data_IF_813345996333
#
_entry.id   IF_813345996333
#
_cell.length_a   1.000
_cell.length_b   1.000
_cell.length_c   1.000
_cell.angle_alpha   90.00
_cell.angle_beta   90.00
_cell.angle_gamma   90.00
#
_symmetry.space_group_name_H-M   'P 1'
#
loop_
_entity.id
_entity.type
_entity.pdbx_description
1 polymer ?
#
# COMPACT_ATOMS: atom_id res chain seq x y z
N UNK A 1 18.68 -6.53 2.99
CA UNK A 1 17.00 -6.10 2.86
C UNK A 1 16.91 -6.29 1.70
N UNK A 2 17.48 -6.98 0.41
CA UNK A 2 16.72 -7.41 -0.74
C UNK A 2 16.35 -8.50 -0.31
N UNK A 3 17.03 -9.76 0.60
CA UNK A 3 16.51 -11.32 0.22
C UNK A 3 15.16 -11.36 1.79
N UNK A 4 15.10 -10.17 2.22
CA UNK A 4 13.57 -10.39 3.41
C UNK A 4 12.93 -9.55 2.37
N UNK A 5 13.12 -8.81 1.23
CA UNK A 5 11.88 -8.61 0.30
C UNK A 5 11.46 -9.82 -0.11
N UNK A 6 12.34 -10.41 -0.56
CA UNK A 6 11.81 -12.13 -1.76
C UNK A 6 11.53 -13.02 -0.61
N UNK A 7 11.76 -12.83 0.96
CA UNK A 7 11.20 -13.60 1.65
C UNK A 7 9.71 -13.47 1.71
N UNK A 8 9.58 -12.08 1.94
CA UNK A 8 8.43 -11.42 2.08
C UNK A 8 7.34 -11.94 1.16
N UNK A 9 7.78 -11.96 0.10
CA UNK A 9 6.84 -12.62 -1.27
C UNK A 9 6.98 -14.36 -1.24
N UNK A 10 7.33 -14.30 -0.76
CA UNK A 10 7.41 -15.93 0.03
C UNK A 10 5.64 -16.27 0.73
N UNK A 11 6.31 -15.33 2.25
CA UNK A 11 5.36 -15.24 3.08
C UNK A 11 3.72 -14.51 2.40
N UNK A 12 3.87 -13.53 1.63
CA UNK A 12 2.46 -12.87 0.91
C UNK A 12 2.03 -13.88 -0.16
N UNK A 13 2.48 -14.81 -0.86
CA UNK A 13 2.41 -16.24 -2.06
C UNK A 13 1.34 -17.16 -1.11
N UNK A 14 2.13 -17.14 0.18
CA UNK A 14 2.08 -18.66 0.57
C UNK A 14 0.66 -18.49 1.27
N UNK A 15 0.42 -17.10 1.80
CA UNK A 15 -1.03 -16.29 2.70
C UNK A 15 -2.31 -16.76 1.30
N UNK A 16 -1.70 -16.54 0.20
CA UNK A 16 -2.86 -16.15 -0.71
C UNK A 16 -2.67 -17.77 -1.43
N UNK A 17 -2.13 -18.58 -1.17
CA UNK A 17 -2.13 -19.96 -1.61
C UNK A 17 -3.35 -20.74 -0.44
N UNK A 18 -2.57 -20.76 1.05
CA UNK A 18 -3.46 -21.30 2.12
C UNK A 18 -4.91 -20.65 1.80
N UNK A 19 -4.87 -19.10 1.76
CA UNK A 19 -6.34 -18.84 1.62
C UNK A 19 -7.25 -19.47 0.37
N UNK A 20 -6.52 -19.58 -0.47
CA UNK A 20 -7.23 -20.03 -1.64
C UNK A 20 -7.75 -22.02 -1.14
N UNK A 21 -6.58 -22.42 -0.82
CA UNK A 21 -7.06 -23.84 -0.25
C UNK A 21 -8.11 -24.14 0.73
N UNK A 22 -8.53 -22.90 1.26
CA UNK A 22 -9.58 -22.67 2.55
C UNK A 22 -9.01 -23.75 3.68
N UNK A 23 -7.83 -22.74 4.12
CA UNK A 23 -7.33 -23.24 5.12
C UNK A 23 -7.36 -22.42 6.20
N UNK A 24 -7.87 -22.22 7.59
CA UNK A 24 -8.39 -21.28 8.68
C UNK A 24 -7.33 -20.10 8.68
N UNK A 25 -7.90 -19.04 8.22
CA UNK A 25 -7.18 -17.71 7.93
C UNK A 25 -6.80 -17.69 9.52
N UNK A 26 -7.35 -17.97 10.89
CA UNK A 26 -6.38 -17.64 12.32
C UNK A 26 -5.49 -18.67 12.02
N UNK A 27 -5.01 -19.70 11.16
CA UNK A 27 -4.60 -20.74 11.41
C UNK A 27 -2.99 -20.16 10.67
N UNK A 28 -3.16 -19.07 9.35
CA UNK A 28 -1.84 -18.94 8.68
C UNK A 28 -1.50 -18.09 9.21
N UNK A 29 -1.11 -17.26 10.21
CA UNK A 29 -0.32 -16.39 10.67
C UNK A 29 0.87 -17.39 11.54
N UNK A 30 0.40 -17.69 12.10
CA UNK A 30 1.00 -19.12 13.06
C UNK A 30 1.89 -19.70 12.31
N UNK A 31 1.52 -20.76 11.37
CA UNK A 31 2.68 -21.82 10.48
C UNK A 31 3.01 -20.76 9.80
N UNK A 32 3.41 -19.57 9.19
CA UNK A 32 3.85 -18.79 8.83
C UNK A 32 5.34 -18.05 9.53
N UNK A 33 4.40 -17.96 10.73
CA UNK A 33 5.60 -17.00 11.83
C UNK A 33 6.69 -17.82 12.22
N UNK A 34 6.44 -19.28 12.16
CA UNK A 34 7.77 -20.32 12.78
C UNK A 34 8.90 -20.64 11.51
N UNK A 35 7.88 -20.33 9.86
CA UNK A 35 8.27 -20.99 8.74
C UNK A 35 9.31 -19.80 8.08
N UNK A 36 8.76 -18.49 8.55
CA UNK A 36 9.78 -17.59 8.02
C UNK A 36 11.03 -16.90 8.18
N UNK A 37 12.06 -16.42 7.48
CA UNK A 37 12.94 -16.30 7.94
C UNK A 37 13.09 -14.45 7.83
N UNK A 38 11.98 -13.90 8.73
CA UNK A 38 11.46 -12.67 9.14
C UNK A 38 11.31 -12.62 10.63
N UNK A 39 11.47 -11.52 10.95
CA UNK A 39 10.79 -10.87 12.53
C UNK A 39 9.46 -11.51 12.30
N UNK A 40 9.05 -12.00 13.67
CA UNK A 40 7.22 -12.19 13.55
C UNK A 40 6.22 -11.33 13.83
N UNK A 41 6.61 -9.50 14.16
CA UNK A 41 5.87 -8.77 13.12
C UNK A 41 5.90 -8.77 12.16
N UNK A 42 7.01 -8.70 11.32
CA UNK A 42 6.62 -8.38 9.95
C UNK A 42 5.89 -9.52 8.99
N UNK A 43 6.28 -10.99 9.26
CA UNK A 43 5.53 -11.99 9.33
C UNK A 43 4.23 -11.81 9.51
N UNK A 44 3.31 -11.41 10.60
CA UNK A 44 1.81 -11.16 10.92
C UNK A 44 1.54 -9.47 9.91
N UNK A 45 2.46 -8.90 9.57
CA UNK A 45 1.70 -7.61 9.25
C UNK A 45 2.00 -7.91 7.71
N UNK A 46 2.40 -8.95 6.86
CA UNK A 46 2.48 -9.19 5.48
C UNK A 46 1.23 -10.37 5.29
N UNK A 47 1.29 -11.13 6.37
CA UNK A 47 0.14 -12.28 6.76
C UNK A 47 -1.12 -11.32 6.85
N UNK A 48 -1.59 -10.38 7.57
CA UNK A 48 -2.92 -9.76 7.59
C UNK A 48 -2.97 -8.64 6.11
N UNK A 49 -1.66 -7.90 5.73
CA UNK A 49 -2.32 -7.73 4.71
C UNK A 49 -2.92 -8.43 3.06
N UNK A 50 -2.15 -9.40 3.53
CA UNK A 50 -2.60 -10.47 2.28
C UNK A 50 -4.02 -11.39 1.91
N UNK A 51 -4.25 -11.96 3.14
CA UNK A 51 -5.45 -12.05 3.81
C UNK A 51 -6.58 -10.92 4.05
N UNK A 52 -6.44 -9.04 4.40
CA UNK A 52 -6.90 -8.04 3.70
C UNK A 52 -7.46 -8.08 1.78
N UNK A 53 -6.44 -8.28 0.78
CA UNK A 53 -6.51 -8.30 -0.32
C UNK A 53 -7.56 -9.76 -0.75
N UNK A 54 -7.28 -11.11 0.10
CA UNK A 54 -8.57 -11.26 -0.26
C UNK A 54 -9.96 -11.31 0.14
N UNK A 55 -9.88 -10.52 1.39
CA UNK A 55 -11.16 -10.15 2.13
C UNK A 55 -12.00 -9.12 0.79
N UNK A 56 -11.28 -7.90 0.44
CA UNK A 56 -11.76 -7.03 -0.58
C UNK A 56 -12.03 -7.67 -1.91
N UNK A 57 -11.63 -8.90 -2.17
CA UNK A 57 -11.73 -9.37 -3.69
C UNK A 57 -13.00 -9.61 -3.81
N UNK A 58 -13.50 -9.67 -4.64
CA UNK A 58 -15.05 -9.74 -4.93
C UNK A 58 -15.33 -11.12 -6.42
N UNK A 59 -15.77 -11.73 -6.08
CA UNK A 59 -16.11 -13.02 -6.82
C UNK A 59 -16.39 -12.96 -8.71
N UNK A 60 -16.52 -11.54 -9.11
CA UNK A 60 -17.39 -11.81 -10.43
C UNK A 60 -16.54 -11.14 -11.15
N UNK A 61 -15.20 -11.28 -10.97
CA UNK A 61 -14.13 -10.74 -12.36
C UNK A 61 -12.78 -11.68 -11.54
N UNK A 62 -11.92 -12.24 -12.47
CA UNK A 62 -10.56 -12.67 -12.35
C UNK A 62 -9.86 -11.50 -12.31
N UNK A 63 -10.31 -10.57 -12.62
CA UNK A 63 -9.67 -9.28 -12.59
C UNK A 63 -9.43 -8.88 -10.54
N UNK A 64 -8.20 -8.25 -10.59
CA UNK A 64 -7.20 -7.68 -9.26
C UNK A 64 -7.20 -9.41 -8.46
N UNK A 65 -7.62 -10.45 -8.81
CA UNK A 65 -7.20 -11.95 -7.62
C UNK A 65 -6.36 -11.50 -7.33
N UNK A 66 -6.13 -11.66 -6.08
CA UNK A 66 -4.67 -11.92 -5.30
C UNK A 66 -4.15 -13.30 -5.75
N UNK A 67 -2.84 -13.02 -6.34
CA UNK A 67 -1.52 -13.78 -6.67
C UNK A 67 -0.70 -14.52 -6.07
N UNK A 68 -0.46 -15.46 -6.14
CA UNK A 68 0.25 -16.38 -5.17
C UNK A 68 1.56 -17.07 -6.55
N UNK A 69 1.64 -16.21 -7.27
CA UNK A 69 2.77 -16.79 -8.78
C UNK A 69 3.26 -16.08 -8.91
N UNK A 70 3.31 -14.37 -8.20
CA UNK A 70 4.23 -13.46 -8.21
C UNK A 70 5.61 -13.95 -8.08
N UNK A 71 7.36 -13.35 -8.50
CA UNK A 71 8.25 -13.60 -8.56
C UNK A 71 8.54 -11.95 -7.88
N UNK A 72 9.89 -12.05 -7.33
CA UNK A 72 10.22 -10.51 -7.14
C UNK A 72 10.38 -9.95 -5.59
N UNK A 73 10.43 -8.69 -5.20
CA UNK A 73 10.81 -8.28 -4.12
C UNK A 73 9.27 -7.88 -4.00
N UNK A 74 8.53 -7.91 -2.50
CA UNK A 74 7.95 -7.36 -2.13
C UNK A 74 7.66 -6.69 -0.82
N UNK A 75 7.07 -5.50 -0.50
CA UNK A 75 7.52 -4.48 0.69
C UNK A 75 7.67 -5.28 1.97
N UNK A 76 8.62 -5.36 2.97
CA UNK A 76 8.24 -5.52 3.89
C UNK A 76 7.50 -4.32 5.30
N UNK A 77 6.78 -5.21 5.77
CA UNK A 77 5.52 -4.09 6.48
C UNK A 77 5.73 -4.73 8.24
N UNK A 78 6.31 -3.36 8.70
CA UNK A 78 6.63 -3.40 10.01
C UNK A 78 6.05 -2.36 10.89
N UNK A 79 5.54 -2.91 12.22
CA UNK A 79 5.09 -1.94 13.56
C UNK A 79 6.08 -0.90 13.88
N UNK A 80 6.38 0.20 14.25
CA UNK A 80 7.11 1.01 15.29
C UNK A 80 7.62 0.15 16.06
N UNK A 81 8.22 0.49 17.24
CA UNK A 81 9.05 -0.62 18.12
C UNK A 81 9.22 -1.53 18.02
N UNK A 82 8.40 -2.44 17.49
CA UNK A 82 8.56 -3.52 17.18
C UNK A 82 9.43 -4.71 16.14
N UNK A 83 9.10 -4.18 14.44
CA UNK A 83 9.96 -4.33 13.45
C UNK A 83 10.76 -3.55 13.00
N UNK A 84 10.62 -1.99 13.29
CA UNK A 84 11.70 -1.06 12.77
C UNK A 84 11.09 0.08 14.32
N UNK A 85 12.65 1.09 14.16
CA UNK A 85 12.64 1.87 15.00
C UNK A 85 13.34 2.73 14.68
N UNK A 86 12.81 4.37 14.90
CA UNK A 86 13.26 5.51 14.47
C UNK A 86 13.87 6.24 15.98
N UNK A 87 14.68 7.10 15.57
CA UNK A 87 15.29 8.06 16.58
C UNK A 87 16.09 9.10 16.03
N UNK A 88 15.99 10.11 16.93
CA UNK A 88 17.01 11.32 16.92
C UNK A 88 18.21 11.24 17.20
N UNK A 89 19.12 11.31 16.18
CA UNK A 89 20.35 11.82 16.57
C UNK A 89 21.52 13.09 17.38
N UNK A 90 22.23 12.77 17.74
CA UNK A 90 22.80 14.11 18.50
C UNK A 90 22.90 15.58 17.41
N UNK A 91 23.18 15.12 16.13
CA UNK A 91 23.17 16.12 14.97
C UNK A 91 21.68 16.64 14.66
N UNK A 92 20.24 15.94 15.07
CA UNK A 92 19.39 16.27 15.06
C UNK A 92 18.58 15.14 13.52
N UNK A 93 19.74 14.42 13.54
CA UNK A 93 18.73 13.25 12.04
C UNK A 93 18.22 12.30 12.23
N UNK A 94 17.29 12.05 11.53
CA UNK A 94 16.34 10.51 11.90
C UNK A 94 17.48 9.73 11.55
N UNK A 95 18.05 8.63 12.13
CA UNK A 95 18.33 7.21 12.23
C UNK A 95 17.19 6.48 12.73
N UNK A 96 17.46 5.28 11.57
CA UNK A 96 16.73 4.14 11.74
C UNK A 96 17.43 2.86 11.82
N UNK A 97 16.65 2.06 12.51
CA UNK A 97 16.93 0.36 12.57
C UNK A 97 15.44 -0.54 12.34
N UNK A 98 15.86 -0.82 11.32
CA UNK A 98 15.07 -2.09 10.55
C UNK A 98 15.71 -3.58 10.72
N UNK A 99 14.46 -4.34 11.79
CA UNK A 99 14.88 -5.98 11.77
C UNK A 99 14.50 -6.51 10.98
N UNK A 100 14.66 -7.23 9.87
CA UNK A 100 14.32 -7.74 8.65
C UNK A 100 14.13 -8.96 8.88
N UNK A 101 15.24 -9.50 9.62
CA UNK A 101 15.63 -10.91 9.83
C UNK A 101 15.82 -11.32 11.74
N UNK A 102 15.64 -12.78 12.31
CA UNK A 102 15.82 -12.54 13.41
C UNK A 102 17.92 -12.49 13.83
N UNK A 103 17.96 -11.49 14.60
CA UNK A 103 19.38 -11.07 14.56
C UNK A 103 20.02 -10.22 13.58
N UNK A 104 19.66 -10.12 12.73
CA UNK A 104 19.85 -9.11 11.28
C UNK A 104 19.22 -7.85 11.53
N UNK A 105 19.64 -7.01 11.61
CA UNK A 105 19.32 -5.49 11.64
C UNK A 105 20.21 -4.76 10.54
N UNK A 106 19.40 -3.93 10.15
CA UNK A 106 19.88 -3.14 9.11
C UNK A 106 19.93 -1.44 10.35
N UNK A 107 20.85 -0.11 9.83
CA UNK A 107 20.90 1.05 10.29
C UNK A 107 21.30 1.97 9.67
N UNK A 108 20.98 2.74 9.84
CA UNK A 108 21.48 4.17 8.90
C UNK A 108 20.41 5.54 9.33
N UNK A 109 20.92 6.19 8.36
CA UNK A 109 19.76 8.09 8.63
C UNK A 109 19.45 8.32 7.38
N UNK A 110 17.92 8.29 7.41
CA UNK A 110 16.78 8.70 6.63
C UNK A 110 17.41 9.94 5.60
N UNK A 111 17.70 9.95 4.81
CA UNK A 111 17.97 10.86 3.73
C UNK A 111 16.52 10.95 2.78
N UNK A 112 15.92 12.57 2.47
CA UNK A 112 14.57 12.76 2.23
C UNK A 112 14.29 14.27 2.13
N UNK A 113 13.53 14.72 1.58
CA UNK A 113 12.87 16.16 1.77
C UNK A 113 12.64 16.70 3.12
N UNK A 114 13.39 18.04 3.09
CA UNK A 114 13.28 18.54 4.74
C UNK A 114 11.93 19.00 5.12
N UNK A 115 11.19 18.81 4.34
CA UNK A 115 9.41 18.87 4.72
C UNK A 115 9.51 17.64 5.68
N UNK A 116 9.16 16.07 4.54
CA UNK A 116 8.93 15.23 5.18
C UNK A 116 9.29 14.72 6.37
N UNK A 117 11.34 14.86 6.39
CA UNK A 117 11.83 14.87 7.56
C UNK A 117 11.24 15.45 8.73
N UNK A 118 11.61 16.84 8.58
CA UNK A 118 10.37 18.24 9.59
C UNK A 118 9.02 17.33 10.18
N UNK A 119 8.33 17.09 9.65
CA UNK A 119 6.95 16.47 10.09
C UNK A 119 7.80 14.72 10.99
N UNK A 120 8.68 13.92 10.21
CA UNK A 120 8.91 12.99 11.12
C UNK A 120 9.43 13.23 12.60
N UNK A 121 10.54 14.15 12.67
CA UNK A 121 11.06 14.77 13.98
C UNK A 121 9.80 15.32 14.42
N UNK A 122 8.96 16.05 14.48
CA UNK A 122 7.88 16.89 14.81
C UNK A 122 6.85 15.01 15.74
N UNK A 123 6.67 14.40 14.68
CA UNK A 123 6.48 12.92 15.24
C UNK A 123 6.57 12.19 16.31
N UNK A 124 8.00 12.17 16.06
CA UNK A 124 9.11 11.96 17.29
C UNK A 124 9.41 12.19 18.66
N UNK A 125 9.31 13.69 18.46
CA UNK A 125 9.44 14.77 19.87
C UNK A 125 7.93 15.14 20.41
N UNK A 126 6.89 14.94 19.62
CA UNK A 126 5.61 15.79 19.77
C UNK A 126 5.02 13.88 20.33
N UNK A 127 3.74 15.04 20.81
CA UNK A 127 2.62 13.70 21.37
C UNK A 127 1.23 13.87 20.29
N UNK A 128 1.49 14.77 19.48
CA UNK A 128 0.37 15.77 18.84
C UNK A 128 0.17 14.14 17.91
N UNK A 129 1.63 13.43 17.23
CA UNK A 129 1.12 12.63 15.70
C UNK A 129 1.82 11.16 16.42
N UNK A 130 1.18 10.24 15.80
CA UNK A 130 1.50 8.83 16.44
C UNK A 130 2.45 8.15 14.79
N UNK A 131 3.55 7.96 15.08
CA UNK A 131 4.01 6.65 14.24
C UNK A 131 3.64 5.26 14.16
N UNK A 132 3.20 5.19 13.33
CA UNK A 132 2.54 3.40 13.03
C UNK A 132 3.87 2.28 12.15
N UNK A 133 2.83 1.98 11.20
CA UNK A 133 3.79 1.29 10.18
C UNK A 133 4.59 1.73 9.63
N UNK A 134 5.79 1.04 9.39
CA UNK A 134 6.59 1.31 7.74
C UNK A 134 6.40 0.28 6.67
N UNK A 135 6.62 0.31 5.55
CA UNK A 135 6.83 -0.03 4.24
C UNK A 135 8.07 0.18 4.03
N UNK A 136 8.98 -1.14 3.92
CA UNK A 136 10.31 -1.12 3.07
C UNK A 136 10.59 -1.85 1.97
N UNK A 137 10.91 -1.22 1.13
CA UNK A 137 11.19 -1.43 -0.32
C UNK A 137 12.25 -1.60 -1.00
N UNK A 138 12.04 -2.81 -1.95
CA UNK A 138 13.50 -2.17 -2.73
C UNK A 138 12.62 -1.69 -4.06
N UNK A 139 12.89 -0.66 -4.55
CA UNK A 139 12.96 -0.18 -5.75
C UNK A 139 13.79 -0.15 -6.95
N UNK A 140 13.63 -0.12 -8.03
CA UNK A 140 15.19 0.43 -9.44
C UNK A 140 16.64 0.14 -8.42
N UNK A 141 16.89 -0.75 -7.80
CA UNK A 141 17.86 -1.05 -7.09
C UNK A 141 18.28 -0.51 -5.56
N UNK A 142 17.62 0.84 -5.53
CA UNK A 142 17.64 1.33 -4.21
C UNK A 142 16.92 0.81 -3.13
N UNK A 143 17.07 0.86 -1.83
CA UNK A 143 16.08 0.80 -0.89
C UNK A 143 15.17 1.60 -0.14
N UNK A 144 14.12 2.05 -0.35
CA UNK A 144 13.33 3.04 -0.39
C UNK A 144 12.02 2.55 1.61
N UNK A 145 12.15 3.18 2.78
CA UNK A 145 11.80 3.34 3.67
C UNK A 145 10.32 4.20 3.92
N UNK A 146 8.99 3.56 3.66
CA UNK A 146 8.07 4.55 3.92
C UNK A 146 7.37 4.65 5.09
N UNK A 147 7.10 5.51 5.79
CA UNK A 147 6.87 5.95 7.61
C UNK A 147 5.36 6.42 7.38
N UNK A 148 4.39 5.49 7.60
CA UNK A 148 3.05 5.87 8.41
C UNK A 148 3.05 6.95 9.71
N UNK A 149 2.72 7.90 9.38
CA UNK A 149 2.08 9.04 10.45
C UNK A 149 1.23 9.28 10.86
N UNK A 150 0.17 9.48 11.68
CA UNK A 150 -1.49 9.89 11.95
C UNK A 150 -1.03 11.01 13.37
N UNK A 151 -1.68 12.31 13.09
CA UNK A 151 -2.57 13.25 13.89
C UNK A 151 -3.42 12.63 14.86
N UNK A 152 -2.97 12.93 16.22
CA UNK A 152 -3.97 12.12 17.00
C UNK A 152 -5.15 12.84 17.31
N UNK A 153 -4.60 14.11 17.33
CA UNK A 153 -5.55 15.23 17.71
C UNK A 153 -6.31 16.20 16.83
N UNK A 154 -6.16 15.98 15.91
CA UNK A 154 -6.47 16.36 14.09
C UNK A 154 -7.91 14.97 14.30
N UNK A 155 -9.04 15.59 14.59
CA UNK A 155 -9.96 15.12 14.90
C UNK A 155 -10.72 15.34 13.48
N UNK A 156 -11.05 14.33 12.72
CA UNK A 156 -12.26 14.69 11.73
C UNK A 156 -13.43 14.70 11.75
N UNK A 157 -14.51 15.71 11.84
CA UNK A 157 -15.83 15.79 12.37
C UNK A 157 -16.65 14.89 12.45
N UNK A 158 -16.93 14.28 13.96
CA UNK A 158 -18.01 13.20 13.75
C UNK A 158 -18.85 12.78 12.07
N UNK A 159 -19.20 11.89 11.87
CA UNK A 159 -20.45 11.76 10.62
C UNK A 159 -21.45 12.29 10.93
N UNK A 160 -21.99 12.78 12.68
CA UNK A 160 -23.47 12.74 12.62
C UNK A 160 -23.04 14.01 12.84
N UNK A 161 -22.47 14.91 13.42
CA UNK A 161 -21.97 16.48 13.29
C UNK A 161 -21.58 17.10 11.74
N UNK A 162 -21.17 16.14 10.61
CA UNK A 162 -21.26 16.39 9.34
C UNK A 162 -21.93 16.99 8.21
N UNK A 163 -22.23 18.56 8.29
CA UNK A 163 -23.07 19.45 7.71
C UNK A 163 -23.53 18.73 6.19
N UNK A 164 -22.21 18.21 5.48
CA UNK A 164 -21.82 17.91 4.40
C UNK A 164 -21.08 16.46 4.70
N UNK A 165 -21.59 16.21 3.59
CA UNK A 165 -21.19 14.10 3.33
C UNK A 165 -20.72 13.99 2.13
N UNK A 166 -19.43 13.70 1.56
CA UNK A 166 -19.14 13.14 0.01
C UNK A 166 -18.74 11.24 -0.18
N UNK A 167 -20.07 10.56 -0.28
CA UNK A 167 -20.32 9.68 -0.77
C UNK A 167 -19.34 9.26 -2.08
N UNK A 168 -18.32 8.22 -1.77
CA UNK A 168 -17.82 7.77 -3.20
C UNK A 168 -18.13 6.15 -3.33
N UNK A 169 -18.53 6.04 -4.48
CA UNK A 169 -18.81 4.80 -5.13
C UNK A 169 -17.32 4.62 -5.97
N UNK A 170 -16.85 3.43 -6.02
CA UNK A 170 -15.77 3.25 -6.85
C UNK A 170 -15.89 1.73 -7.67
N UNK A 171 -15.87 2.02 -8.68
CA UNK A 171 -15.63 0.62 -9.55
C UNK A 171 -14.94 0.89 -10.58
N UNK A 172 -14.56 -0.55 -11.26
CA UNK A 172 -13.37 -0.65 -12.06
C UNK A 172 -13.41 0.27 -13.21
N UNK A 173 -14.19 0.53 -14.01
CA UNK A 173 -14.56 1.81 -15.16
C UNK A 173 -14.47 3.26 -14.69
N UNK A 174 -14.73 3.30 -13.06
CA UNK A 174 -15.22 5.40 -12.79
C UNK A 174 -15.38 5.26 -11.31
N UNK A 175 -15.32 6.15 -10.80
CA UNK A 175 -15.31 7.12 -9.13
C UNK A 175 -16.84 7.51 -9.67
N UNK A 176 -17.83 7.69 -8.92
CA UNK A 176 -18.68 8.42 -8.93
C UNK A 176 -18.47 9.15 -7.35
N UNK A 177 -18.80 10.39 -7.25
CA UNK A 177 -19.08 11.27 -6.11
C UNK A 177 -20.72 11.76 -5.87
N UNK A 178 -20.91 11.90 -4.71
CA UNK A 178 -22.03 12.64 -4.65
C UNK A 178 -22.04 13.38 -3.46
N UNK A 179 -22.02 14.73 -3.14
CA UNK A 179 -21.83 15.47 -1.98
C UNK A 179 -23.08 15.73 -1.88
N UNK A 180 -23.39 15.30 0.20
CA UNK A 180 -24.73 15.42 0.24
C UNK A 180 -24.89 15.99 1.71
N UNK A 181 -25.99 17.43 1.73
CA UNK A 181 -26.08 18.10 2.50
C UNK A 181 -27.15 17.60 3.42
N UNK A 182 -27.43 18.45 4.85
CA UNK A 182 -28.95 18.05 5.47
C UNK A 182 -30.37 18.23 4.59
N UNK A 183 -30.29 19.01 3.47
CA UNK A 183 -30.90 19.54 2.78
C UNK A 183 -31.25 18.72 1.17
N UNK A 184 -30.18 17.90 1.10
CA UNK A 184 -29.99 17.20 -0.31
C UNK A 184 -29.50 16.96 -0.85
N UNK A 185 -28.91 16.35 -1.84
CA UNK A 185 -27.59 16.25 -3.09
C UNK A 185 -27.58 18.00 -3.41
N UNK A 186 -26.32 18.18 -2.95
CA UNK A 186 -25.69 19.26 -3.56
C UNK A 186 -25.30 18.92 -4.87
N UNK A 187 -24.36 18.65 -5.41
CA UNK A 187 -24.10 17.91 -6.47
C UNK A 187 -23.50 16.64 -7.02
N UNK A 188 -23.41 16.22 -7.69
CA UNK A 188 -22.65 14.54 -8.16
C UNK A 188 -21.67 14.63 -9.20
N UNK A 189 -20.69 13.95 -9.49
CA UNK A 189 -19.36 14.24 -10.29
C UNK A 189 -18.85 12.14 -10.51
N UNK A 190 -19.27 11.96 -11.67
CA UNK A 190 -18.73 10.73 -12.59
C UNK A 190 -17.18 10.84 -12.86
N UNK A 191 -16.36 10.30 -12.81
CA UNK A 191 -15.42 10.42 -13.42
C UNK A 191 -14.90 9.34 -13.64
N UNK A 192 -15.13 9.19 -15.55
CA UNK A 192 -14.84 7.99 -15.79
C UNK A 192 -13.17 7.66 -16.51
N UNK A 193 -13.23 6.30 -16.32
CA UNK A 193 -11.25 6.07 -16.71
C UNK A 193 -11.39 4.47 -17.25
N UNK A 194 -11.91 4.37 -17.73
CA UNK A 194 -12.03 2.49 -18.41
C UNK A 194 -10.76 2.59 -18.90
N UNK A 195 -9.97 3.69 -19.46
CA UNK A 195 -8.81 3.04 -19.78
C UNK A 195 -7.23 2.44 -19.23
N UNK A 196 -8.08 2.43 -17.69
CA UNK A 196 -6.95 1.78 -16.67
C UNK A 196 -6.98 0.36 -17.04
N UNK A 197 -8.86 -0.35 -17.50
CA UNK A 197 -8.67 -1.47 -17.68
C UNK A 197 -8.27 -2.02 -18.94
N UNK A 198 -8.72 -1.11 -20.37
CA UNK A 198 -8.28 -1.18 -21.07
C UNK A 198 -6.36 -1.66 -21.43
N UNK A 199 -5.80 -1.03 -20.69
CA UNK A 199 -4.28 -0.79 -20.69
C UNK A 199 -3.81 -1.89 -20.34
N UNK A 200 -4.49 -2.09 -18.60
CA UNK A 200 -4.28 -3.34 -18.05
C UNK A 200 -4.64 -4.60 -18.75
N UNK A 201 -5.11 -4.61 -19.31
CA UNK A 201 -5.74 -5.76 -20.11
C UNK A 201 -4.93 -6.07 -21.44
N UNK A 202 -4.56 -4.75 -22.50
CA UNK A 202 -3.96 -4.93 -23.11
C UNK A 202 -2.46 -5.21 -23.02
N UNK A 203 -2.15 -4.98 -21.58
CA UNK A 203 -0.24 -5.78 -20.98
C UNK A 203 -0.78 -6.94 -20.52
N UNK A 204 -1.87 -7.17 -20.23
CA UNK A 204 -2.13 -8.64 -20.00
C UNK A 204 -1.95 -9.90 -20.95
N UNK A 205 -2.40 -9.60 -22.39
CA UNK A 205 -2.65 -10.25 -23.85
C UNK A 205 -1.38 -9.86 -23.87
N UNK A 206 -0.63 -8.59 -23.66
CA UNK A 206 0.85 -8.61 -24.30
C UNK A 206 1.58 -9.99 -23.68
N UNK A 207 1.89 -9.66 -22.23
CA UNK A 207 2.01 -10.73 -21.42
C UNK A 207 2.36 -12.16 -21.46
N UNK A 208 0.50 -12.51 -22.24
CA UNK A 208 0.51 -13.93 -22.28
C UNK A 208 1.13 -14.08 -23.80
N UNK A 209 0.95 -13.36 -24.67
CA UNK A 209 2.31 -13.88 -25.81
C UNK A 209 3.12 -14.00 -26.07
N UNK A 210 3.98 -13.45 -25.11
CA UNK A 210 5.37 -13.15 -24.78
C UNK A 210 6.00 -14.67 -23.98
N UNK A 211 5.23 -14.82 -23.44
CA UNK A 211 5.21 -16.03 -22.57
C UNK A 211 4.90 -17.46 -23.68
N UNK A 212 3.93 -17.65 -24.42
CA UNK A 212 3.78 -18.36 -25.49
C UNK A 212 5.00 -18.77 -26.41
N UNK A 213 5.70 -17.67 -26.92
CA UNK A 213 6.58 -17.16 -27.71
C UNK A 213 7.52 -17.77 -26.81
N UNK A 214 8.13 -18.15 -25.70
CA UNK A 214 9.28 -18.52 -24.77
C UNK A 214 10.34 -17.25 -24.99
N UNK A 215 9.95 -16.06 -24.88
CA UNK A 215 10.47 -14.70 -25.35
C UNK A 215 10.98 -13.92 -23.96
N UNK A 216 12.13 -14.51 -22.59
CA UNK A 216 11.34 -14.15 -21.48
C UNK A 216 12.06 -12.88 -21.41
N UNK A 217 12.77 -12.41 -21.94
CA UNK A 217 13.84 -11.44 -21.98
C UNK A 217 13.10 -9.92 -22.33
N UNK A 218 11.58 -9.60 -23.15
CA UNK A 218 11.17 -8.80 -23.11
C UNK A 218 9.66 -8.71 -21.81
N UNK A 219 9.67 -9.13 -20.54
CA UNK A 219 9.07 -8.72 -19.73
C UNK A 219 9.41 -7.65 -18.96
N UNK A 220 10.75 -7.40 -18.85
CA UNK A 220 10.79 -6.25 -17.37
C UNK A 220 10.26 -5.09 -18.39
N UNK A 221 10.66 -4.70 -19.62
CA UNK A 221 10.61 -3.68 -20.49
C UNK A 221 8.93 -3.24 -20.41
N UNK A 222 8.19 -4.22 -19.86
CA UNK A 222 6.60 -3.82 -20.02
C UNK A 222 6.27 -3.61 -18.83
N UNK A 223 6.70 -4.32 -17.81
CA UNK A 223 5.92 -4.33 -16.89
C UNK A 223 5.64 -2.43 -16.40
N UNK A 224 7.28 -2.17 -16.14
CA UNK A 224 6.98 -0.45 -15.79
C UNK A 224 6.68 0.31 -16.27
N UNK A 225 6.03 0.12 -18.39
CA UNK A 225 5.09 1.07 -18.71
C UNK A 225 3.72 0.94 -18.06
N UNK A 226 2.71 -0.15 -18.06
CA UNK A 226 1.62 -0.54 -17.11
C UNK A 226 1.55 0.25 -16.07
N UNK A 227 2.56 -0.15 -15.23
CA UNK A 227 2.48 0.68 -13.66
C UNK A 227 2.74 1.68 -13.83
N UNK A 228 3.14 2.83 -14.11
CA UNK A 228 3.58 4.23 -14.34
C UNK A 228 2.02 4.55 -15.21
N UNK A 229 1.27 4.19 -15.89
CA UNK A 229 0.41 4.37 -17.02
C UNK A 229 -0.75 4.34 -15.68
N UNK A 230 -1.22 3.24 -15.04
CA UNK A 230 -2.13 3.39 -14.12
C UNK A 230 -1.81 4.20 -12.95
N UNK A 231 -0.47 4.56 -12.60
CA UNK A 231 -0.46 5.56 -11.39
C UNK A 231 -0.53 6.70 -11.78
N UNK A 232 -0.12 7.13 -12.76
CA UNK A 232 -0.75 9.01 -13.64
C UNK A 232 -2.03 9.04 -13.41
N UNK A 233 -2.74 7.66 -14.10
CA UNK A 233 -4.78 7.77 -14.61
C UNK A 233 -4.99 7.60 -12.95
N UNK A 234 -4.57 7.16 -12.02
CA UNK A 234 -4.84 6.85 -10.20
C UNK A 234 -4.50 8.58 -9.72
N UNK A 235 -3.07 9.13 -9.77
CA UNK A 235 -3.08 10.20 -9.49
C UNK A 235 -4.11 11.02 -10.12
N UNK A 236 -4.20 11.25 -11.73
CA UNK A 236 -5.22 12.24 -12.19
C UNK A 236 -6.74 12.26 -11.39
N UNK A 237 -6.97 10.86 -10.91
CA UNK A 237 -8.42 10.62 -10.45
C UNK A 237 -8.64 11.06 -9.24
N UNK A 238 -7.52 10.69 -8.33
CA UNK A 238 -7.52 11.40 -6.79
C UNK A 238 -7.42 12.86 -7.53
N UNK A 239 -6.56 13.59 -7.72
CA UNK A 239 -6.68 15.06 -7.88
C UNK A 239 -8.21 15.44 -7.95
N UNK A 240 -8.71 14.72 -9.58
CA UNK A 240 -10.49 15.13 -9.08
C UNK A 240 -10.95 15.39 -8.19
N UNK A 241 -11.00 14.08 -7.52
CA UNK A 241 -11.36 13.84 -6.42
C UNK A 241 -11.60 15.06 -4.99
N UNK A 242 -10.49 15.22 -4.61
CA UNK A 242 -9.97 16.38 -4.27
C UNK A 242 -10.16 18.07 -4.55
N UNK A 243 -9.83 18.40 -5.55
CA UNK A 243 -10.60 19.47 -6.56
C UNK A 243 -12.11 19.73 -6.27
N UNK A 244 -12.48 18.60 -6.77
CA UNK A 244 -14.35 18.36 -6.99
C UNK A 244 -14.64 18.51 -5.43
N UNK A 245 -14.33 17.96 -4.07
CA UNK A 245 -14.51 17.76 -3.14
C UNK A 245 -14.46 19.39 -1.89
N UNK A 246 -13.16 19.87 -2.01
CA UNK A 246 -12.78 20.97 -1.70
C UNK A 246 -13.75 21.98 -2.51
N UNK A 247 -14.98 22.14 -3.14
CA UNK A 247 -15.78 22.98 -3.16
C UNK A 247 -16.77 23.38 -2.39
N UNK A 248 -16.46 22.33 -1.58
CA UNK A 248 -17.76 22.07 -0.37
C UNK A 248 -17.11 22.09 0.87
N UNK A 249 -15.76 23.02 0.85
CA UNK A 249 -14.86 22.79 2.18
C UNK A 249 -15.33 23.79 2.93
N UNK A 250 -15.99 25.06 2.05
CA UNK A 250 -16.51 26.53 2.39
C UNK A 250 -17.77 26.72 2.16
N UNK A 251 -18.79 25.81 2.79
CA UNK A 251 -20.16 25.82 2.71
C UNK A 251 -20.57 25.80 4.38
#
# INVERSE_FOLDING_TARGET
LYDATLEARRVYNETIRFAKDGVDWNSISPRLEDDADLVKNTTQRIVAKALGAMENYYEYDDFGKPSHTKDGTYPLRANYEEGYNLSLTDDGDVAFRISAAPYKHVKGVLEGSDAHLDLLKTALTGDEWKVSTSETLWRDGEPELHVNIRNTKQTVRDKQDSRMVVGVDVNEDNVALTALSTDGVEDTLVIDFPEIKFERHRYFTMRKRVQNAGKDSMHDTLEGREERFVRDRLHKVSRHIVEWSQQFERS
#
